data_IF_767487555677
#
_entry.id   IF_767487555677
#
_cell.length_a   1.000
_cell.length_b   1.000
_cell.length_c   1.000
_cell.angle_alpha   90.00
_cell.angle_beta   90.00
_cell.angle_gamma   90.00
#
_symmetry.space_group_name_H-M   'P 1'
#
loop_
_entity.id
_entity.type
_entity.pdbx_description
1 polymer ?
#
# COMPACT_ATOMS: atom_id res chain seq x y z
N UNK A 1 -6.07 0.71 -1.61
CA UNK A 1 -6.71 0.75 0.36
C UNK A 1 -6.63 -0.37 1.22
N UNK A 2 -7.20 -1.39 0.68
CA UNK A 2 -6.91 -2.36 1.97
C UNK A 2 -6.09 -2.45 2.44
N UNK A 3 -4.66 -2.75 1.50
CA UNK A 3 -3.21 -3.31 2.01
C UNK A 3 -2.66 -2.12 2.82
N UNK A 4 -3.18 -0.95 2.46
CA UNK A 4 -2.63 -0.14 3.76
C UNK A 4 -3.42 0.26 4.92
N UNK A 5 -4.54 -0.13 5.19
CA UNK A 5 -4.63 -0.18 6.51
C UNK A 5 -4.68 -1.56 7.11
N UNK A 6 -4.36 -2.34 6.45
CA UNK A 6 -3.55 -3.69 7.50
C UNK A 6 -1.91 -3.44 7.78
N UNK A 7 -1.48 -2.89 6.60
CA UNK A 7 -0.19 -2.80 7.11
C UNK A 7 0.54 -0.98 7.86
N UNK A 8 -0.76 0.15 7.75
CA UNK A 8 0.17 1.29 8.04
C UNK A 8 1.01 1.91 7.39
N UNK A 9 1.57 1.58 6.56
CA UNK A 9 2.86 2.27 5.83
C UNK A 9 2.60 2.86 5.32
N UNK A 10 3.80 4.31 4.39
CA UNK A 10 3.31 5.33 4.15
C UNK A 10 3.44 4.83 2.17
N UNK A 11 2.45 5.79 1.90
CA UNK A 11 2.05 5.67 0.36
C UNK A 11 3.49 4.96 -0.18
N UNK A 12 4.27 6.12 0.04
CA UNK A 12 5.40 5.76 -0.98
C UNK A 12 6.45 4.36 -0.77
N UNK A 13 6.00 4.05 0.86
CA UNK A 13 6.49 2.36 0.65
C UNK A 13 5.99 1.68 0.12
N UNK A 14 4.73 1.95 0.18
CA UNK A 14 3.78 0.59 -0.82
C UNK A 14 4.76 0.91 -2.43
N UNK A 15 4.36 2.16 -2.67
CA UNK A 15 4.69 2.59 -4.34
C UNK A 15 5.73 1.70 -5.08
N UNK A 16 7.06 2.04 -4.01
CA UNK A 16 8.13 1.11 -4.74
C UNK A 16 8.47 -0.31 -4.10
N UNK A 17 7.70 -0.74 -3.46
CA UNK A 17 7.52 -1.84 -2.61
C UNK A 17 7.95 -3.07 -3.86
N UNK A 18 9.24 -3.93 -3.59
CA UNK A 18 9.60 -5.01 -4.36
C UNK A 18 9.43 -6.26 -4.02
N UNK A 19 9.25 -7.42 -4.80
CA UNK A 19 8.72 -8.43 -4.49
C UNK A 19 9.93 -8.92 -3.80
N UNK A 20 11.46 -9.29 -3.96
CA UNK A 20 12.52 -9.11 -2.63
C UNK A 20 12.58 -8.47 -1.25
N UNK A 21 11.81 -7.48 -1.07
CA UNK A 21 11.24 -7.27 0.10
C UNK A 21 10.73 -8.25 0.85
N UNK A 22 9.83 -8.98 0.27
CA UNK A 22 8.73 -9.57 0.84
C UNK A 22 9.12 -11.16 1.04
N UNK A 23 9.35 -12.05 2.35
CA UNK A 23 9.56 -12.80 2.59
C UNK A 23 8.23 -13.47 3.36
N UNK A 24 7.47 -14.31 2.25
CA UNK A 24 6.15 -15.03 2.18
C UNK A 24 6.25 -16.39 3.15
N UNK A 25 7.67 -17.23 3.47
CA UNK A 25 7.48 -17.59 4.51
C UNK A 25 7.39 -17.51 5.80
N UNK A 26 8.10 -16.39 6.59
CA UNK A 26 7.87 -15.87 7.49
C UNK A 26 6.55 -14.76 7.41
N UNK A 27 5.78 -14.55 6.15
CA UNK A 27 4.85 -13.23 6.62
C UNK A 27 5.49 -11.68 7.03
N UNK A 28 7.05 -11.25 6.34
CA UNK A 28 7.53 -9.71 6.80
C UNK A 28 7.33 -9.39 5.41
N UNK A 29 6.96 -8.09 5.70
CA UNK A 29 8.07 -7.25 4.37
C UNK A 29 8.93 -5.93 5.12
N UNK A 30 10.38 -6.47 4.26
CA UNK A 30 11.49 -5.30 4.77
C UNK A 30 11.71 -4.48 4.15
N UNK A 31 11.09 -3.06 4.73
CA UNK A 31 11.61 -2.05 4.09
C UNK A 31 12.83 -1.43 4.23
N UNK A 32 13.47 -1.26 3.09
CA UNK A 32 15.10 -1.29 3.23
C UNK A 32 15.35 0.18 3.49
N UNK A 33 16.70 0.35 5.09
CA UNK A 33 16.61 1.67 4.98
C UNK A 33 17.25 2.92 4.28
N UNK A 34 17.40 2.18 3.06
CA UNK A 34 18.02 3.39 1.64
C UNK A 34 16.42 4.11 1.25
N UNK A 35 15.69 3.61 1.90
CA UNK A 35 13.84 3.86 1.53
C UNK A 35 13.48 4.61 2.78
N UNK A 36 13.98 4.43 4.12
CA UNK A 36 13.80 5.26 5.08
C UNK A 36 14.21 6.58 5.57
N UNK A 37 13.42 7.29 6.32
CA UNK A 37 13.58 8.76 6.92
C UNK A 37 14.54 8.53 7.78
N UNK A 38 14.26 7.42 8.52
CA UNK A 38 15.71 7.78 9.68
C UNK A 38 16.70 6.16 9.74
N UNK A 39 17.29 6.15 8.53
CA UNK A 39 18.16 5.06 7.99
C UNK A 39 18.33 3.80 9.06
N UNK A 40 16.81 3.07 9.20
CA UNK A 40 16.43 2.05 9.76
C UNK A 40 15.60 1.38 9.10
N UNK A 41 16.27 0.11 8.63
CA UNK A 41 15.20 -0.70 8.42
C UNK A 41 13.98 -0.79 8.70
N UNK A 42 12.59 -1.49 8.14
CA UNK A 42 11.23 -1.42 9.21
C UNK A 42 10.71 -2.63 8.04
N UNK A 43 10.65 -3.38 9.28
CA UNK A 43 9.81 -4.88 9.40
C UNK A 43 8.57 -4.49 9.15
N UNK A 44 7.40 -4.99 8.65
CA UNK A 44 6.63 -4.87 8.70
C UNK A 44 5.62 -6.73 8.60
N UNK A 45 4.48 -6.86 10.11
CA UNK A 45 4.60 -8.26 10.00
C UNK A 45 3.12 -8.16 9.19
N UNK A 46 3.28 -9.41 8.51
CA UNK A 46 1.65 -9.29 7.43
C UNK A 46 1.02 -9.41 8.28
N UNK A 47 -0.17 -9.27 8.14
CA UNK A 47 -1.80 -10.51 9.04
C UNK A 47 -2.08 -10.97 7.85
N UNK A 48 -2.75 -12.34 7.97
CA UNK A 48 -2.79 -13.56 7.35
C UNK A 48 -3.60 -12.58 5.70
N UNK A 49 -4.17 -11.61 6.40
CA UNK A 49 -5.42 -10.55 5.08
C UNK A 49 -4.34 -9.92 4.21
N UNK A 50 -3.47 -9.35 4.62
CA UNK A 50 -2.26 -8.97 4.10
C UNK A 50 -1.51 -9.69 2.79
N UNK A 51 -1.18 -10.71 3.59
CA UNK A 51 -0.08 -12.07 2.95
C UNK A 51 -1.10 -12.25 1.59
N UNK A 52 -2.33 -12.46 1.72
CA UNK A 52 -3.09 -13.14 0.60
C UNK A 52 -3.23 -11.92 -0.27
N UNK A 53 -3.13 -10.84 -0.16
CA UNK A 53 -3.49 -9.20 -1.00
C UNK A 53 -2.11 -9.93 -1.84
N UNK A 54 -1.01 -9.72 -1.01
CA UNK A 54 0.22 -10.03 -1.40
C UNK A 54 0.58 -10.96 -2.25
N UNK A 55 -0.11 -12.20 -2.23
CA UNK A 55 -0.43 -13.22 -3.27
C UNK A 55 -1.28 -13.28 -4.52
N UNK A 56 -1.89 -12.32 -4.24
CA UNK A 56 -2.96 -12.00 -5.67
C UNK A 56 -2.61 -11.19 -6.49
N UNK A 57 -1.18 -10.13 -5.76
CA UNK A 57 -1.21 -9.28 -6.50
C UNK A 57 0.01 -10.13 -6.88
N UNK A 58 1.06 -10.45 -6.91
CA UNK A 58 1.83 -11.38 -7.35
C UNK A 58 1.67 -11.96 -8.09
N UNK A 59 0.66 -12.41 -8.62
CA UNK A 59 -0.37 -13.11 -9.70
C UNK A 59 -0.73 -12.51 -10.78
N UNK A 60 -1.21 -10.72 -10.32
CA UNK A 60 -1.44 -10.15 -11.52
C UNK A 60 0.15 -9.16 -11.72
N UNK A 61 1.05 -9.12 -11.51
CA UNK A 61 1.74 -8.50 -11.40
C UNK A 61 3.33 -8.58 -12.71
N UNK A 62 2.65 -9.95 -13.27
CA UNK A 62 3.03 -10.10 -14.88
C UNK A 62 4.70 -9.57 -14.86
N UNK A 63 5.48 -10.54 -13.64
CA UNK A 63 6.92 -10.56 -13.87
C UNK A 63 7.61 -9.32 -13.24
N UNK A 64 7.25 -8.39 -13.21
CA UNK A 64 7.41 -7.14 -12.31
C UNK A 64 8.10 -7.22 -10.98
N UNK A 65 9.74 -6.77 -11.07
CA UNK A 65 9.66 -6.26 -9.85
C UNK A 65 9.24 -5.68 -9.02
N UNK A 66 8.15 -4.88 -9.30
CA UNK A 66 7.42 -4.34 -8.08
C UNK A 66 6.12 -4.94 -7.97
N UNK A 67 5.63 -4.94 -6.24
CA UNK A 67 4.20 -5.25 -6.14
C UNK A 67 3.17 -4.36 -6.79
N UNK A 68 3.43 -3.02 -7.37
CA UNK A 68 2.31 -2.37 -7.76
C UNK A 68 3.02 -1.84 -9.12
N UNK A 69 3.29 -2.65 -10.29
CA UNK A 69 3.67 -2.07 -11.50
C UNK A 69 3.05 -0.69 -11.90
N UNK A 70 3.78 -0.13 -12.99
CA UNK A 70 3.09 0.70 -13.92
C UNK A 70 2.22 -0.31 -14.82
N UNK A 71 1.49 1.19 -15.18
CA UNK A 71 0.71 0.52 -16.35
C UNK A 71 1.17 -0.12 -17.95
N UNK A 72 2.02 0.75 -17.93
CA UNK A 72 2.82 1.24 -18.88
C UNK A 72 3.90 0.63 -19.36
N UNK A 73 4.82 -0.10 -17.65
CA UNK A 73 6.31 -0.46 -17.94
C UNK A 73 5.79 -1.02 -16.87
N UNK A 74 6.55 -2.42 -16.58
CA UNK A 74 6.77 -3.47 -15.75
C UNK A 74 8.09 -3.06 -14.85
N UNK A 75 9.09 -2.37 -15.24
CA UNK A 75 10.16 -1.99 -14.76
C UNK A 75 10.18 -0.69 -13.90
N UNK A 76 9.48 -0.47 -14.19
CA UNK A 76 8.39 1.49 -13.21
C UNK A 76 7.72 0.82 -12.39
N UNK A 77 7.75 1.49 -10.97
CA UNK A 77 6.68 1.33 -10.04
C UNK A 77 5.14 2.15 -10.29
N UNK A 78 4.07 1.82 -9.60
CA UNK A 78 3.02 2.55 -9.79
C UNK A 78 2.88 3.90 -9.68
N UNK A 79 2.61 4.97 -10.68
CA UNK A 79 2.45 6.76 -10.11
C UNK A 79 1.75 6.89 -9.20
N UNK A 80 3.21 7.99 -8.75
CA UNK A 80 2.51 8.40 -7.33
C UNK A 80 1.20 9.05 -7.40
N UNK A 81 0.40 9.47 -8.12
CA UNK A 81 -0.58 9.64 -8.05
C UNK A 81 -1.98 9.03 -7.94
N UNK A 82 -1.21 8.19 -8.09
CA UNK A 82 -2.37 7.08 -8.38
C UNK A 82 -3.13 6.82 -6.91
N UNK A 83 -2.84 6.29 -6.10
CA UNK A 83 -3.43 6.40 -4.22
C UNK A 83 -4.06 8.15 -4.36
N UNK A 84 -3.93 8.89 -4.82
CA UNK A 84 -4.83 10.20 -4.32
C UNK A 84 -5.90 10.19 -5.52
N UNK A 85 -5.99 9.58 -6.34
CA UNK A 85 -6.71 9.54 -7.67
C UNK A 85 -7.92 8.37 -7.06
N UNK A 86 -7.34 7.36 -6.59
CA UNK A 86 -8.53 6.05 -5.49
C UNK A 86 -8.99 7.01 -4.75
N UNK A 87 -8.32 7.58 -3.79
CA UNK A 87 -9.27 8.31 -2.67
C UNK A 87 -10.05 9.34 -3.47
N UNK A 88 -10.03 9.74 -4.23
CA UNK A 88 -11.25 11.09 -4.83
C UNK A 88 -11.98 10.35 -5.54
N UNK A 89 -11.63 9.37 -6.31
CA UNK A 89 -12.71 8.47 -7.06
C UNK A 89 -13.81 7.90 -5.78
N UNK A 90 -13.45 7.33 -4.85
CA UNK A 90 -14.03 6.54 -3.50
C UNK A 90 -14.87 7.76 -3.01
N UNK A 91 -14.36 9.23 -2.39
CA UNK A 91 -14.93 10.49 -2.27
C UNK A 91 -15.85 10.66 -3.17
N UNK A 92 -15.79 10.80 -4.00
CA UNK A 92 -16.91 10.85 -5.53
C UNK A 92 -18.19 9.95 -5.62
N UNK A 93 -17.62 8.67 -5.25
CA UNK A 93 -18.61 7.62 -5.59
C UNK A 93 -19.72 7.73 -4.10
N UNK A 94 -19.06 8.17 -3.39
CA UNK A 94 -19.85 7.63 -1.98
C UNK A 94 -21.12 9.37 -1.98
N UNK A 95 -19.98 10.23 -2.40
CA UNK A 95 -21.42 11.32 -1.88
C UNK A 95 -22.36 11.32 -3.51
N UNK A 96 -22.20 10.16 -4.58
CA UNK A 96 -23.14 10.13 -5.82
C UNK A 96 -23.94 9.09 -5.33
N UNK A 97 -23.54 8.02 -3.71
CA UNK A 97 -24.75 7.06 -3.23
C UNK A 97 -25.29 7.97 -2.02
N UNK A 98 -24.98 9.30 -1.97
CA UNK A 98 -25.72 9.85 -0.22
C UNK A 98 -24.84 9.10 0.99
N UNK A 99 -23.65 8.46 0.74
CA UNK A 99 -23.12 7.65 1.81
C UNK A 99 -22.24 8.82 2.88
N UNK A 100 -22.71 8.97 4.67
CA UNK A 100 -21.87 9.84 5.03
C UNK A 100 -20.40 9.60 5.10
N UNK A 101 -19.60 10.02 4.09
CA UNK A 101 -18.42 9.53 3.72
C UNK A 101 -17.76 11.53 3.27
N UNK A 102 -16.64 11.20 4.04
CA UNK A 102 -15.92 12.79 3.74
C UNK A 102 -15.01 12.06 3.10
N UNK A 103 -14.80 13.27 2.32
CA UNK A 103 -13.24 13.00 1.37
C UNK A 103 -12.10 13.15 2.13
N UNK A 104 -11.13 12.20 2.29
CA UNK A 104 -10.16 11.38 2.33
C UNK A 104 -8.95 11.18 1.75
N UNK A 105 -7.76 11.27 2.09
CA UNK A 105 -6.83 11.23 1.57
C UNK A 105 -6.17 9.75 2.75
N UNK A 106 -5.10 9.37 1.58
CA UNK A 106 -4.25 8.26 2.26
C UNK A 106 -3.22 8.52 3.66
N UNK A 107 -2.80 9.90 4.07
CA UNK A 107 -2.20 10.43 5.13
C UNK A 107 -3.76 9.21 6.01
N UNK A 108 -4.82 10.17 5.93
CA UNK A 108 -6.23 10.05 6.88
C UNK A 108 -6.27 8.75 7.36
N UNK A 109 -6.64 7.78 6.46
CA UNK A 109 -6.29 6.30 6.24
C UNK A 109 -5.00 5.95 7.98
N UNK A 110 -4.36 6.34 7.47
CA UNK A 110 -2.76 6.46 8.84
C UNK A 110 -3.05 6.71 10.05
N UNK A 111 -3.34 7.83 10.00
CA UNK A 111 -3.67 8.75 11.18
C UNK A 111 -5.22 8.57 12.11
N UNK A 112 -5.88 7.85 11.44
CA UNK A 112 -7.31 6.71 11.65
C UNK A 112 -6.46 5.45 12.38
N UNK A 113 -5.96 4.36 12.02
CA UNK A 113 -4.95 3.55 12.67
C UNK A 113 -4.67 3.52 13.58
N UNK A 114 -3.72 4.82 13.98
CA UNK A 114 -2.71 5.10 14.78
C UNK A 114 -3.54 5.91 15.72
N UNK A 115 -4.78 6.23 15.76
CA UNK A 115 -5.65 6.43 16.75
C UNK A 115 -6.47 5.93 17.60
N UNK A 116 -7.07 4.60 16.81
CA UNK A 116 -7.55 3.16 17.09
C UNK A 116 -6.64 2.11 17.66
N UNK A 117 -5.64 2.11 17.58
CA UNK A 117 -4.59 1.13 17.85
C UNK A 117 -3.57 1.45 18.96
N UNK A 118 -3.69 2.34 19.82
CA UNK A 118 -3.29 3.34 20.56
C UNK A 118 -4.06 2.92 22.13
#
# INVERSE_FOLDING_TARGET
LRLILFTMVRKSELQDATWDEVDFEHAVWTIPKERMKRSKAHNVYLSRQALDIFVALKTCSGNSRFVLPSRYDADAPMARATFNRVTYAVAELAKKEGLPLEPFTVHDLRRTGSTLLN
#
